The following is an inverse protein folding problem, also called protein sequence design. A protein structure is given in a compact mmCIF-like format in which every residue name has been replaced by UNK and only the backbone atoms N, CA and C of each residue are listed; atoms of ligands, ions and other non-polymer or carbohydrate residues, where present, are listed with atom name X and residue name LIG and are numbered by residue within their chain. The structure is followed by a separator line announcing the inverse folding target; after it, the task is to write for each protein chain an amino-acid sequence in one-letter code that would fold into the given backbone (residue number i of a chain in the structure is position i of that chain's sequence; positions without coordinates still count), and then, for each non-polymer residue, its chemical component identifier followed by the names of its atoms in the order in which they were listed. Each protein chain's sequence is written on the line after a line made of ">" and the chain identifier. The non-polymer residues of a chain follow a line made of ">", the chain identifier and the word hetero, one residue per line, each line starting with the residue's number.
data_IF_446661194283
#
_entry.id   IF_446661194283
#
_cell.length_a   1.000
_cell.length_b   1.000
_cell.length_c   1.000
_cell.angle_alpha   90.00
_cell.angle_beta   90.00
_cell.angle_gamma   90.00
#
_symmetry.space_group_name_H-M   'P 1'
#
loop_
_entity.id
_entity.type
_entity.pdbx_description
1 polymer ?
#
# COMPACT_ATOMS: atom_id res chain seq x y z
N UNK A 1 -11.93 -22.89 -3.37
CA UNK A 1 -10.17 -22.68 -2.75
C UNK A 1 -10.32 -20.99 -2.28
N UNK A 2 -9.51 -21.33 -1.28
CA UNK A 2 -8.85 -19.80 -1.05
C UNK A 2 -7.10 -19.80 -2.05
N UNK A 3 -7.11 -18.83 -2.02
CA UNK A 3 -6.42 -18.66 -2.89
C UNK A 3 -5.52 -17.85 -1.92
N UNK A 4 -4.10 -18.10 -2.30
CA UNK A 4 -3.05 -17.34 -0.35
C UNK A 4 -2.31 -16.45 -1.39
N UNK A 5 -2.18 -15.42 -0.53
CA UNK A 5 -1.51 -14.45 -0.63
C UNK A 5 -0.07 -14.32 -1.41
N UNK A 6 0.75 -14.17 -2.31
CA UNK A 6 1.83 -13.94 -2.56
C UNK A 6 2.58 -12.98 -1.93
N UNK A 7 3.46 -12.41 -0.73
CA UNK A 7 4.23 -12.09 0.30
C UNK A 7 5.46 -12.07 -0.36
N UNK A 8 6.50 -10.75 -0.24
CA UNK A 8 7.18 -11.07 -0.55
C UNK A 8 8.15 -11.76 0.87
N UNK A 9 9.05 -12.78 0.61
CA UNK A 9 9.94 -13.52 1.57
C UNK A 9 10.29 -12.82 2.71
N UNK A 10 11.12 -13.60 3.74
CA UNK A 10 12.36 -13.13 4.24
C UNK A 10 13.77 -12.70 3.68
N UNK A 11 13.97 -13.76 2.45
CA UNK A 11 14.97 -13.82 1.45
C UNK A 11 14.70 -12.46 0.47
N UNK A 12 13.67 -12.19 -0.15
CA UNK A 12 13.28 -11.30 -1.05
C UNK A 12 13.39 -9.80 0.29
N UNK A 13 12.94 -9.63 1.30
CA UNK A 13 12.94 -8.76 2.03
C UNK A 13 14.56 -8.28 2.32
N UNK A 14 15.39 -9.24 2.59
CA UNK A 14 16.74 -8.91 2.85
C UNK A 14 16.88 -8.46 4.16
N UNK A 15 16.22 -9.41 4.77
CA UNK A 15 15.63 -8.81 6.56
C UNK A 15 17.25 -9.00 7.05
N UNK A 16 18.36 -9.30 6.93
CA UNK A 16 19.65 -9.94 7.40
C UNK A 16 20.15 -8.07 7.37
N UNK A 17 19.79 -7.62 6.25
CA UNK A 17 20.47 -6.15 5.89
C UNK A 17 19.84 -5.05 5.98
N UNK A 18 18.75 -5.29 5.51
CA UNK A 18 17.82 -3.97 6.05
C UNK A 18 16.63 -4.27 6.97
N UNK A 19 16.56 -3.80 8.24
CA UNK A 19 16.27 -3.74 9.43
C UNK A 19 14.57 -3.04 9.00
N UNK A 20 13.15 -3.95 9.08
CA UNK A 20 12.40 -3.11 8.66
C UNK A 20 11.86 -2.01 9.92
N UNK A 21 11.44 -0.86 9.44
CA UNK A 21 10.53 0.53 10.16
C UNK A 21 9.52 0.62 10.17
N UNK A 22 9.02 0.53 11.48
CA UNK A 22 7.25 0.93 11.78
C UNK A 22 7.21 2.28 10.94
N UNK A 23 6.18 2.16 10.36
CA UNK A 23 5.35 3.64 10.66
C UNK A 23 4.58 4.02 11.86
N UNK A 24 4.77 5.06 12.76
CA UNK A 24 3.98 5.47 14.26
C UNK A 24 2.29 5.55 13.89
N UNK A 25 2.25 5.99 12.92
CA UNK A 25 0.77 5.94 12.03
C UNK A 25 0.74 5.08 11.03
N UNK A 26 -0.32 4.43 11.06
CA UNK A 26 -0.67 3.67 9.70
C UNK A 26 -0.90 4.69 8.21
N UNK A 27 -0.50 4.39 7.47
CA UNK A 27 -0.64 5.57 6.22
C UNK A 27 -1.61 4.73 5.13
N UNK A 28 -2.87 5.53 4.88
CA UNK A 28 -3.55 5.08 3.79
C UNK A 28 -2.89 5.31 2.36
N UNK A 29 -2.71 3.79 1.89
CA UNK A 29 -2.36 3.46 0.25
C UNK A 29 -2.80 2.51 -0.32
N UNK A 30 -2.99 2.42 -1.89
CA UNK A 30 -2.87 1.65 -2.85
C UNK A 30 -1.86 0.79 -2.66
N UNK A 31 -2.55 -0.63 -2.79
CA UNK A 31 -1.65 -1.52 -2.83
C UNK A 31 -1.55 -2.68 -4.50
N UNK A 32 -0.59 -2.91 -5.32
CA UNK A 32 -1.45 -3.80 -5.91
C UNK A 32 -0.68 -5.65 -5.09
N UNK A 33 -1.30 -6.24 -4.66
CA UNK A 33 -1.24 -7.57 -4.26
C UNK A 33 -1.53 -8.63 -5.60
N UNK A 34 -0.69 -9.76 -5.18
CA UNK A 34 -0.82 -10.88 -6.23
C UNK A 34 -1.20 -12.25 -5.55
N UNK A 35 -2.25 -12.90 -6.03
CA UNK A 35 -2.91 -13.78 -6.28
C UNK A 35 -2.22 -14.86 -7.04
N UNK A 36 -2.36 -16.31 -6.58
CA UNK A 36 -2.03 -17.38 -7.99
C UNK A 36 -2.15 -16.84 -9.36
N UNK A 37 -4.09 -16.40 -9.33
CA UNK A 37 -4.66 -16.73 -10.42
C UNK A 37 -4.79 -14.84 -10.93
N UNK A 38 -4.54 -14.04 -10.32
CA UNK A 38 -4.88 -12.36 -10.16
C UNK A 38 -3.66 -11.52 -9.62
N UNK A 39 -4.00 -10.02 -10.20
CA UNK A 39 -3.41 -9.41 -9.36
C UNK A 39 -4.54 -8.37 -9.20
N UNK A 40 -4.53 -7.79 -8.34
CA UNK A 40 -5.38 -6.99 -7.14
C UNK A 40 -5.17 -5.69 -6.45
N UNK A 41 -5.81 -4.10 -7.31
CA UNK A 41 -5.84 -3.04 -6.38
C UNK A 41 -6.56 -2.79 -5.04
N UNK A 42 -6.07 -2.71 -4.18
CA UNK A 42 -6.46 -3.09 -2.86
C UNK A 42 -6.45 -1.26 -2.06
N UNK A 43 -7.03 -0.58 -1.53
CA UNK A 43 -6.81 -0.30 -0.50
C UNK A 43 -6.36 -0.82 0.81
N UNK A 44 -5.30 0.03 1.14
CA UNK A 44 -4.58 -0.77 2.88
C UNK A 44 -3.93 0.46 3.30
N UNK A 45 -3.21 -0.06 4.48
CA UNK A 45 -2.93 0.68 5.54
C UNK A 45 -0.97 0.87 5.36
N UNK A 46 -0.19 0.87 4.83
CA UNK A 46 1.15 0.72 5.51
C UNK A 46 1.49 0.64 6.44
N UNK A 47 1.79 -0.09 7.29
CA UNK A 47 2.24 -0.17 8.69
C UNK A 47 3.93 -0.40 9.32
N UNK A 48 4.56 -0.79 8.10
CA UNK A 48 6.10 -0.79 8.02
C UNK A 48 6.67 -0.51 6.68
N UNK A 49 8.19 -0.57 6.61
CA UNK A 49 8.49 -0.40 5.28
C UNK A 49 10.06 -1.15 5.56
N UNK A 50 10.59 -1.32 4.49
CA UNK A 50 11.82 -1.27 4.21
C UNK A 50 12.64 -0.48 3.15
N UNK A 51 14.05 -0.24 2.65
CA UNK A 51 14.22 0.18 1.88
C UNK A 51 13.40 0.28 0.51
N UNK A 52 12.94 -1.43 -0.05
CA UNK A 52 12.51 -2.16 -1.26
C UNK A 52 11.21 -2.22 -1.20
N UNK A 53 10.64 -2.40 0.31
CA UNK A 53 9.60 -2.67 0.41
C UNK A 53 8.70 -2.41 1.63
N UNK A 54 7.10 -2.23 1.36
CA UNK A 54 6.52 -1.83 2.32
C UNK A 54 5.27 -3.01 2.76
N UNK A 55 5.03 -3.10 4.28
CA UNK A 55 3.94 -4.08 4.86
C UNK A 55 2.85 -3.33 5.19
N UNK A 56 1.90 -4.08 4.09
CA UNK A 56 0.92 -3.61 4.08
C UNK A 56 -0.42 -4.49 5.11
N UNK A 57 -1.47 -3.73 5.44
CA UNK A 57 -2.76 -4.39 6.29
C UNK A 57 -3.69 -3.69 5.54
N UNK A 58 -4.65 -4.69 4.88
CA UNK A 58 -5.60 -4.47 4.28
C UNK A 58 -7.06 -5.70 4.14
N UNK A 59 -8.08 -5.06 4.28
CA UNK A 59 -9.30 -5.72 4.41
C UNK A 59 -9.46 -6.92 2.89
N UNK A 60 -9.37 -8.21 2.77
CA UNK A 60 -9.37 -8.79 1.85
C UNK A 60 -10.71 -8.36 1.04
N UNK A 61 -11.42 -8.54 -0.29
CA UNK A 61 -12.54 -7.82 -0.62
C UNK A 61 -13.30 -9.02 -0.72
N UNK A 62 -13.15 -10.35 -0.69
CA UNK A 62 -14.41 -11.40 -1.11
C UNK A 62 -14.37 -12.11 0.19
N UNK A 63 -13.36 -12.02 1.59
CA UNK A 63 -13.64 -12.70 2.59
C UNK A 63 -13.73 -11.87 3.85
N UNK A 64 -13.42 -10.61 3.85
CA UNK A 64 -13.67 -9.31 4.40
C UNK A 64 -13.05 -9.97 6.25
N UNK A 65 -11.72 -10.19 5.37
CA UNK A 65 -10.75 -10.43 6.93
C UNK A 65 -10.14 -9.81 6.92
N UNK A 66 -8.77 -9.37 7.49
CA UNK A 66 -7.83 -8.93 7.80
C UNK A 66 -6.70 -9.29 7.32
N UNK A 67 -6.02 -9.01 6.60
CA UNK A 67 -4.56 -9.88 5.54
C UNK A 67 -3.39 -8.74 6.13
N UNK A 68 -2.36 -9.57 5.99
CA UNK A 68 -1.03 -8.28 6.21
C UNK A 68 -0.17 -9.18 5.41
N UNK A 69 0.71 -8.75 4.74
CA UNK A 69 1.35 -8.91 3.32
C UNK A 69 2.41 -7.91 3.37
N UNK A 70 3.75 -8.37 2.74
CA UNK A 70 4.91 -7.25 2.34
C UNK A 70 4.77 -7.47 0.82
N UNK A 71 4.66 -6.27 0.02
CA UNK A 71 4.72 -5.63 -1.02
C UNK A 71 5.98 -4.95 -1.32
N UNK A 72 6.77 -5.21 -3.10
CA UNK A 72 7.51 -4.48 -3.56
C UNK A 72 7.27 -3.08 -3.14
N UNK A 73 8.06 -2.13 -3.05
CA UNK A 73 7.41 -0.79 -2.96
C UNK A 73 7.32 0.28 -4.25
N UNK A 74 7.65 -0.27 -5.32
CA UNK A 74 7.40 -0.34 -6.58
C UNK A 74 5.09 -0.67 -7.16
N UNK A 75 4.91 -1.21 -5.54
CA UNK A 75 3.53 -1.96 -5.87
C UNK A 75 2.76 -1.03 -5.25
N UNK A 76 3.19 -0.07 -5.08
CA UNK A 76 2.59 0.76 -3.64
C UNK A 76 2.30 2.07 -4.31
N UNK A 77 0.91 2.91 -4.03
CA UNK A 77 0.83 4.48 -4.37
C UNK A 77 0.35 4.87 -3.01
N UNK A 78 0.88 5.88 -2.52
CA UNK A 78 0.32 6.78 -1.69
C UNK A 78 -0.94 6.92 -1.95
N UNK A 79 -2.45 6.60 -0.75
CA UNK A 79 -3.69 7.87 -0.87
C UNK A 79 -3.54 9.20 -0.83
N UNK A 80 -4.15 9.83 -2.19
CA UNK A 80 -4.57 11.30 -2.06
C UNK A 80 -4.67 11.58 -0.44
N UNK A 81 -4.52 12.46 0.26
CA UNK A 81 -4.85 13.30 1.09
C UNK A 81 -6.43 13.86 1.29
N UNK A 82 -7.44 13.45 2.00
CA UNK A 82 -8.81 13.78 1.80
C UNK A 82 -8.18 14.87 2.66
N UNK A 83 -8.38 16.20 1.56
CA UNK A 83 -7.91 17.56 2.35
C UNK A 83 -7.07 18.41 1.18
N UNK A 84 -6.64 17.94 -0.28
CA UNK A 84 -6.42 19.06 -1.30
C UNK A 84 -7.81 19.11 -2.26
N UNK A 85 -8.16 19.93 -1.97
CA UNK A 85 -8.87 20.94 -2.87
C UNK A 85 -8.33 21.87 -3.17
N UNK A 86 -7.46 21.14 -5.12
CA UNK A 86 -6.99 21.97 -5.77
C UNK A 86 -8.24 23.46 -5.35
N UNK A 87 -7.45 24.29 -5.24
CA UNK A 87 -7.96 25.77 -5.56
C UNK A 87 -7.02 26.53 -6.93
N UNK A 88 -7.72 26.37 -7.84
CA UNK A 88 -7.44 27.14 -9.03
C UNK A 88 -8.53 26.93 -9.72
N UNK A 89 -8.16 28.23 -10.82
CA UNK A 89 -9.19 29.01 -12.09
C UNK A 89 -10.53 29.52 -11.05
N UNK A 90 -10.79 31.22 -11.56
CA UNK A 90 -10.17 32.53 -12.22
C UNK A 90 -10.30 33.35 -11.64
N UNK A 91 -8.63 34.29 -11.57
CA UNK A 91 -9.33 35.90 -11.09
C UNK A 91 -9.85 36.13 -12.87
N UNK A 92 -10.70 37.11 -12.79
CA UNK A 92 -11.75 37.40 -14.16
C UNK A 92 -11.57 38.93 -13.72
N UNK A 93 -10.19 39.80 -13.96
CA UNK A 93 -10.94 41.14 -14.13
C UNK A 93 -11.81 41.79 -15.30
N UNK A 94 -12.37 42.20 -14.34
CA UNK A 94 -13.19 43.46 -15.01
C UNK A 94 -13.31 44.35 -13.76
N UNK A 95 -12.59 45.32 -14.40
CA UNK A 95 -13.03 46.92 -15.21
C UNK A 95 -13.92 47.23 -14.87
#
# INVERSE_FOLDING_TARGET
>A
MREELITLTAAELDVQNCQPTDFPEPRRVYAWVRYPSKAIRVQAHAIAYTRTAVKIRFLEPLIKIQREGWVWLSAVTPAPKSGDSDGDSGDAKRA
#
